data_IF_185986138048
#
_entry.id   IF_185986138048
#
_cell.length_a   1.000
_cell.length_b   1.000
_cell.length_c   1.000
_cell.angle_alpha   90.00
_cell.angle_beta   90.00
_cell.angle_gamma   90.00
#
_symmetry.space_group_name_H-M   'P 1'
#
loop_
_entity.id
_entity.type
_entity.pdbx_description
1 polymer ?
#
# COMPACT_ATOMS: atom_id res chain seq x y z
N UNK A 1 8.00 28.43 -16.38
CA UNK A 1 9.46 28.37 -15.55
C UNK A 1 8.89 26.77 -15.39
N UNK A 2 10.01 25.92 -15.83
CA UNK A 2 9.95 24.40 -15.68
C UNK A 2 8.65 23.58 -14.65
N UNK A 3 7.97 22.47 -14.61
CA UNK A 3 7.46 21.67 -13.94
C UNK A 3 8.41 20.73 -13.21
N UNK A 4 9.24 20.81 -11.97
CA UNK A 4 9.89 20.47 -11.45
C UNK A 4 8.61 19.85 -10.60
N UNK A 5 8.09 18.48 -10.31
CA UNK A 5 7.54 18.11 -9.48
C UNK A 5 7.94 17.40 -7.97
N UNK A 6 9.18 17.42 -8.41
CA UNK A 6 10.19 17.34 -7.01
C UNK A 6 11.42 17.96 -6.57
N UNK A 7 11.54 18.80 -5.45
CA UNK A 7 12.47 19.51 -5.32
C UNK A 7 13.82 18.47 -5.00
N UNK A 8 14.80 19.19 -5.95
CA UNK A 8 15.82 18.14 -6.06
C UNK A 8 16.95 18.43 -7.12
N UNK A 9 17.82 17.47 -7.48
CA UNK A 9 18.71 17.71 -8.29
C UNK A 9 18.93 16.60 -9.21
N UNK A 10 18.41 16.59 -10.49
CA UNK A 10 18.32 15.44 -11.16
C UNK A 10 19.45 15.04 -11.94
N UNK A 11 20.34 14.47 -11.75
CA UNK A 11 21.44 13.74 -12.25
C UNK A 11 21.52 12.39 -13.17
N UNK A 12 22.47 12.26 -14.24
CA UNK A 12 22.27 11.14 -15.07
C UNK A 12 23.79 10.68 -14.52
N UNK A 13 23.73 9.39 -14.69
CA UNK A 13 25.41 8.65 -14.86
C UNK A 13 25.66 8.25 -16.37
N UNK A 14 27.01 7.50 -16.04
CA UNK A 14 27.88 7.54 -17.65
C UNK A 14 27.11 5.70 -18.24
N UNK A 15 26.10 5.05 -17.01
CA UNK A 15 25.68 4.07 -18.18
C UNK A 15 24.05 4.54 -18.41
N UNK A 16 23.93 5.87 -18.63
CA UNK A 16 22.56 6.51 -18.37
C UNK A 16 21.54 6.47 -18.21
N UNK A 17 21.56 5.57 -16.51
CA UNK A 17 20.79 6.23 -15.30
C UNK A 17 20.17 7.33 -15.06
N UNK A 18 19.41 7.89 -14.41
CA UNK A 18 18.61 9.14 -13.93
C UNK A 18 18.47 8.86 -12.63
N UNK A 19 18.72 10.16 -11.72
CA UNK A 19 18.68 9.82 -10.44
C UNK A 19 18.15 11.44 -10.10
N UNK A 20 17.36 11.52 -8.96
CA UNK A 20 16.83 12.12 -8.52
C UNK A 20 17.77 12.77 -6.81
N UNK A 21 18.15 13.27 -6.49
CA UNK A 21 19.12 13.33 -5.84
C UNK A 21 18.44 14.83 -4.46
N UNK A 22 17.53 14.39 -3.49
CA UNK A 22 17.04 15.18 -2.56
C UNK A 22 17.41 14.93 -1.26
N UNK A 23 17.40 16.22 -0.37
CA UNK A 23 17.40 16.65 0.97
C UNK A 23 15.62 16.69 1.52
N UNK A 24 15.04 17.17 0.84
CA UNK A 24 13.72 17.66 0.83
C UNK A 24 12.79 16.21 1.25
N UNK A 25 12.05 16.85 2.30
CA UNK A 25 10.97 16.24 3.15
C UNK A 25 10.18 15.39 2.17
N UNK A 26 9.12 16.47 1.29
CA UNK A 26 8.47 16.02 0.56
C UNK A 26 8.77 14.46 -0.64
N UNK A 27 9.89 14.91 -1.17
CA UNK A 27 10.55 14.01 -1.84
C UNK A 27 10.36 12.49 -1.30
N UNK A 28 11.05 12.86 0.29
CA UNK A 28 10.98 11.43 0.56
C UNK A 28 9.54 10.98 0.89
N UNK A 29 8.72 12.22 1.30
CA UNK A 29 7.63 11.12 1.19
C UNK A 29 6.98 10.93 -0.17
N UNK A 30 7.19 11.10 -0.95
CA UNK A 30 6.36 10.62 -2.38
C UNK A 30 7.01 9.36 -2.48
N UNK A 31 8.85 9.14 -2.48
CA UNK A 31 9.51 8.30 -3.35
C UNK A 31 9.75 7.59 -2.77
N UNK A 32 9.61 7.81 -1.13
CA UNK A 32 9.70 6.72 0.00
C UNK A 32 11.07 6.01 0.04
N UNK A 33 11.07 5.06 1.01
CA UNK A 33 12.58 4.20 1.18
C UNK A 33 13.73 3.85 0.32
N UNK A 34 13.16 3.80 -1.10
CA UNK A 34 13.55 3.02 -2.07
C UNK A 34 14.42 3.81 -2.75
N UNK A 35 15.79 5.13 -1.94
CA UNK A 35 16.86 5.33 -2.31
C UNK A 35 17.72 4.40 -2.50
N UNK A 36 19.27 4.72 -2.88
CA UNK A 36 19.98 3.73 -2.33
C UNK A 36 21.01 4.39 -1.67
N UNK A 37 21.15 3.18 -0.52
CA UNK A 37 21.34 3.47 0.59
C UNK A 37 23.03 3.12 0.41
N UNK A 38 23.34 2.83 -0.42
CA UNK A 38 24.66 2.23 -0.42
C UNK A 38 25.73 3.70 -0.99
N UNK A 39 25.09 4.51 -1.28
CA UNK A 39 25.30 5.60 -1.46
C UNK A 39 26.17 6.94 -0.18
N UNK A 40 25.42 5.80 1.00
CA UNK A 40 26.24 6.34 2.35
C UNK A 40 27.66 6.03 2.78
N UNK A 41 27.65 4.86 2.29
CA UNK A 41 28.95 4.44 2.37
C UNK A 41 30.39 5.41 1.52
N UNK A 42 31.00 5.48 2.25
CA UNK A 42 31.96 6.59 1.65
C UNK A 42 32.72 5.85 0.44
N UNK A 43 32.74 4.65 0.16
CA UNK A 43 34.12 3.84 -0.87
C UNK A 43 32.24 3.95 -2.02
N UNK A 44 31.54 3.87 -1.92
CA UNK A 44 30.29 3.32 -2.65
C UNK A 44 30.26 5.19 -3.63
N UNK A 45 29.60 5.62 -2.55
CA UNK A 45 29.27 7.50 -2.73
C UNK A 45 29.95 7.54 -3.48
N UNK A 46 31.49 7.80 -3.17
CA UNK A 46 33.19 8.23 -4.27
C UNK A 46 32.58 7.87 -5.66
N UNK A 47 32.43 6.59 -5.75
CA UNK A 47 32.12 6.00 -7.18
C UNK A 47 31.05 6.27 -7.96
N UNK A 48 29.94 6.52 -6.73
CA UNK A 48 28.75 7.07 -7.50
C UNK A 48 28.68 8.43 -7.70
N UNK A 49 29.28 9.31 -6.90
CA UNK A 49 30.14 11.01 -7.72
C UNK A 49 30.74 11.07 -8.36
N UNK A 50 31.51 10.34 -9.02
CA UNK A 50 32.76 10.03 -10.16
C UNK A 50 32.16 9.58 -11.52
N UNK A 51 31.05 8.79 -11.09
CA UNK A 51 30.35 8.19 -12.31
C UNK A 51 29.28 8.77 -13.21
N UNK A 52 29.15 10.16 -12.02
CA UNK A 52 27.86 11.01 -12.55
C UNK A 52 28.47 11.68 -14.11
N UNK A 53 27.39 12.08 -14.98
CA UNK A 53 27.66 12.93 -16.51
C UNK A 53 26.83 14.29 -16.15
N UNK A 54 27.49 15.17 -17.18
CA UNK A 54 28.55 15.15 -18.19
C UNK A 54 30.09 15.24 -16.88
N UNK A 55 31.18 14.20 -17.26
CA UNK A 55 32.30 14.06 -16.24
C UNK A 55 33.06 15.05 -16.27
N UNK A 56 33.10 16.04 -17.37
CA UNK A 56 33.88 17.09 -17.79
C UNK A 56 33.25 18.96 -16.70
N UNK A 57 31.60 18.23 -16.12
CA UNK A 57 31.39 19.61 -15.15
C UNK A 57 31.05 18.63 -14.10
N UNK A 58 31.89 17.74 -13.85
CA UNK A 58 31.32 17.30 -12.10
C UNK A 58 30.99 18.13 -10.88
N UNK A 59 32.14 18.90 -10.96
CA UNK A 59 32.58 20.06 -9.72
C UNK A 59 31.26 21.09 -10.06
N UNK A 60 30.15 21.78 -10.92
CA UNK A 60 29.09 22.01 -11.06
C UNK A 60 27.84 21.62 -11.03
N UNK A 61 28.03 19.99 -10.85
CA UNK A 61 27.06 19.01 -10.48
C UNK A 61 26.81 18.52 -8.88
N UNK A 62 28.51 18.24 -8.48
CA UNK A 62 28.52 18.74 -6.95
C UNK A 62 27.86 19.74 -5.94
N UNK A 63 28.10 21.05 -6.79
CA UNK A 63 27.88 22.65 -6.30
C UNK A 63 26.76 22.39 -6.19
N UNK A 64 25.89 21.79 -7.36
CA UNK A 64 24.06 21.80 -6.82
C UNK A 64 23.57 20.68 -6.30
N UNK A 65 24.58 19.73 -6.04
CA UNK A 65 23.80 18.80 -4.82
C UNK A 65 24.35 19.44 -3.82
N UNK A 66 25.63 20.09 -3.32
CA UNK A 66 26.08 20.86 -1.92
C UNK A 66 24.62 21.83 -1.49
N UNK A 67 24.80 22.68 -2.74
CA UNK A 67 23.93 23.76 -2.80
C UNK A 67 21.82 23.58 -2.29
N UNK A 68 21.92 22.21 -2.92
CA UNK A 68 20.77 21.72 -2.28
C UNK A 68 20.11 21.04 -1.04
N UNK A 69 21.25 20.89 -0.66
CA UNK A 69 21.70 20.07 0.86
C UNK A 69 21.46 21.81 1.62
N UNK A 70 22.41 22.24 1.78
CA UNK A 70 22.72 23.39 2.40
C UNK A 70 22.22 24.99 1.69
N UNK A 71 21.52 25.03 1.48
CA UNK A 71 20.71 26.50 0.71
C UNK A 71 21.21 28.01 0.94
N UNK A 72 21.77 27.86 2.59
CA UNK A 72 22.28 28.59 3.22
C UNK A 72 24.18 28.87 2.37
N UNK A 73 25.15 27.74 1.76
CA UNK A 73 26.25 28.06 1.23
C UNK A 73 25.94 28.42 0.10
N UNK A 74 25.97 30.20 -0.52
CA UNK A 74 26.56 30.71 -1.67
C UNK A 74 27.77 30.65 -1.78
N UNK A 75 29.05 30.76 -1.25
CA UNK A 75 30.38 31.22 -1.54
C UNK A 75 30.75 29.60 -1.37
N UNK A 76 31.20 28.85 -2.64
CA UNK A 76 31.97 27.31 -2.60
C UNK A 76 33.29 27.87 -2.95
N UNK A 77 33.32 28.98 -3.54
CA UNK A 77 34.74 29.23 -4.29
C UNK A 77 36.05 28.44 -3.40
N UNK A 78 35.89 28.64 -1.89
CA UNK A 78 36.87 28.27 -1.13
C UNK A 78 36.96 26.52 -0.80
N UNK A 79 36.04 25.90 -1.23
CA UNK A 79 36.49 24.73 -1.59
C UNK A 79 37.01 23.95 -2.95
N UNK A 80 38.10 23.26 -2.65
CA UNK A 80 38.76 22.07 -3.37
C UNK A 80 37.86 21.14 -4.23
N UNK A 81 37.95 20.71 -5.69
CA UNK A 81 37.29 19.55 -5.71
C UNK A 81 37.37 18.64 -4.39
N UNK A 82 38.36 18.09 -4.03
CA UNK A 82 38.26 17.06 -3.31
C UNK A 82 37.57 17.28 -2.06
N UNK A 83 37.48 18.52 -1.25
CA UNK A 83 36.57 18.86 0.14
C UNK A 83 35.12 18.98 -0.53
N UNK A 84 34.69 19.26 -1.39
CA UNK A 84 33.25 19.34 -2.35
C UNK A 84 33.19 18.39 -2.27
N UNK A 85 33.72 17.19 -2.79
CA UNK A 85 32.83 15.71 -3.04
C UNK A 85 33.22 15.22 -1.85
N UNK A 86 34.15 15.07 -0.99
CA UNK A 86 34.40 14.72 0.71
C UNK A 86 33.14 15.17 1.38
N UNK A 87 33.12 16.55 1.36
CA UNK A 87 31.51 17.25 2.07
C UNK A 87 30.29 16.51 1.80
N UNK A 88 30.07 15.99 0.23
CA UNK A 88 29.20 15.49 -0.55
C UNK A 88 28.58 13.66 0.57
N UNK A 89 29.85 13.31 0.47
CA UNK A 89 30.01 12.07 1.22
C UNK A 89 29.83 12.22 2.70
N UNK A 90 29.82 13.11 3.47
CA UNK A 90 29.80 13.17 4.67
C UNK A 90 28.31 13.78 5.48
N UNK A 91 27.07 14.10 3.95
CA UNK A 91 25.69 14.30 3.88
C UNK A 91 25.28 13.68 3.84
N UNK A 92 25.81 12.60 2.96
CA UNK A 92 24.92 11.21 2.25
C UNK A 92 25.29 10.38 3.71
N UNK A 93 26.07 10.11 4.13
CA UNK A 93 27.12 9.42 5.37
C UNK A 93 26.01 9.46 6.58
N UNK A 94 25.41 10.80 6.68
CA UNK A 94 24.74 11.43 7.87
C UNK A 94 23.16 11.52 7.40
N UNK A 95 22.62 10.79 6.07
CA UNK A 95 21.38 10.96 6.10
C UNK A 95 20.63 12.08 5.41
N UNK A 96 21.22 13.55 4.91
CA UNK A 96 21.09 14.88 5.05
C UNK A 96 20.19 14.62 3.74
N UNK A 97 20.84 13.74 2.88
CA UNK A 97 20.45 14.15 1.41
C UNK A 97 20.37 12.66 0.88
N UNK A 98 19.39 12.62 0.06
CA UNK A 98 19.10 11.06 -0.27
C UNK A 98 19.28 10.90 -1.85
N UNK A 99 19.30 9.50 -2.49
CA UNK A 99 19.21 9.71 -3.63
C UNK A 99 18.60 8.11 -4.17
N UNK A 100 17.47 8.78 -5.14
CA UNK A 100 16.44 7.94 -5.77
C UNK A 100 16.74 7.62 -7.03
N UNK A 101 16.70 6.39 -7.51
CA UNK A 101 17.10 5.62 -8.73
C UNK A 101 15.53 6.17 -9.64
N UNK A 102 15.62 7.33 -10.93
CA UNK A 102 13.87 7.14 -11.20
C UNK A 102 13.84 6.59 -12.94
N UNK A 103 15.01 5.70 -13.15
CA UNK A 103 14.34 4.73 -14.21
C UNK A 103 14.40 3.24 -13.50
N UNK A 104 13.36 2.33 -14.17
CA UNK A 104 13.55 0.89 -14.18
C UNK A 104 13.83 0.57 -15.44
N UNK A 105 15.09 -0.15 -15.67
CA UNK A 105 15.41 -0.86 -16.81
C UNK A 105 17.21 -0.93 -16.38
N UNK A 106 17.90 -2.07 -16.83
CA UNK A 106 19.09 -2.24 -17.55
C UNK A 106 18.85 -1.02 -18.72
N UNK A 107 19.33 0.17 -18.03
CA UNK A 107 20.48 1.22 -19.21
C UNK A 107 20.60 0.42 -20.33
N UNK A 108 20.52 1.41 -21.74
CA UNK A 108 20.65 0.67 -23.26
C UNK A 108 22.01 0.78 -23.13
N UNK A 109 22.63 -0.59 -23.58
CA UNK A 109 24.58 -0.45 -23.44
C UNK A 109 24.84 0.84 -24.61
N UNK A 110 25.70 1.68 -23.87
CA UNK A 110 26.72 2.59 -24.99
C UNK A 110 26.77 2.10 -26.36
N UNK A 111 25.87 2.87 -27.57
CA UNK A 111 26.32 2.54 -28.88
C UNK A 111 27.81 2.68 -28.72
N UNK A 112 28.72 1.83 -29.15
CA UNK A 112 30.05 2.06 -29.35
C UNK A 112 31.14 2.07 -28.58
N UNK A 113 31.60 1.94 -27.36
CA UNK A 113 32.99 2.05 -27.79
C UNK A 113 34.02 0.78 -27.67
N UNK A 114 34.35 0.78 -29.09
CA UNK A 114 35.29 -0.09 -29.95
C UNK A 114 36.48 -0.56 -28.51
N UNK A 115 36.74 -1.62 -27.77
CA UNK A 115 37.76 -2.43 -27.74
C UNK A 115 36.73 -4.25 -27.47
N UNK A 116 37.73 -4.53 -28.57
CA UNK A 116 37.27 -5.65 -29.17
C UNK A 116 37.23 -6.98 -28.23
N UNK A 117 36.86 -8.10 -28.58
CA UNK A 117 36.77 -9.30 -28.35
C UNK A 117 37.30 -10.05 -27.43
N UNK A 118 36.63 -10.43 -26.49
CA UNK A 118 37.04 -11.44 -25.17
C UNK A 118 36.48 -12.52 -25.28
N UNK A 119 36.79 -13.95 -25.34
CA UNK A 119 35.55 -15.20 -25.70
C UNK A 119 34.75 -15.07 -24.28
N UNK A 120 33.71 -15.72 -24.25
CA UNK A 120 33.91 -17.50 -24.20
C UNK A 120 32.12 -17.73 -24.99
N UNK A 121 32.45 -19.07 -26.00
CA UNK A 121 31.44 -19.16 -26.99
C UNK A 121 30.31 -20.52 -26.51
N UNK A 122 29.53 -19.61 -27.30
CA UNK A 122 28.19 -20.56 -26.97
C UNK A 122 28.05 -22.16 -27.43
N UNK A 123 28.02 -23.42 -26.57
CA UNK A 123 27.57 -24.28 -26.40
C UNK A 123 26.62 -24.94 -27.45
N UNK A 124 26.08 -24.48 -28.20
CA UNK A 124 25.63 -25.38 -29.12
C UNK A 124 25.67 -26.75 -29.07
N UNK A 125 24.71 -27.90 -28.48
CA UNK A 125 24.60 -29.21 -29.11
C UNK A 125 23.39 -29.64 -29.30
N UNK A 126 22.55 -29.91 -30.66
CA UNK A 126 21.99 -30.87 -30.91
C UNK A 126 21.93 -32.07 -31.35
N UNK A 127 22.05 -33.35 -31.16
CA UNK A 127 21.60 -34.03 -32.25
C UNK A 127 20.98 -35.69 -31.27
N UNK A 128 19.86 -35.48 -31.76
CA UNK A 128 19.11 -36.84 -32.54
C UNK A 128 19.31 -38.41 -31.89
N UNK A 129 17.96 -38.97 -31.74
CA UNK A 129 17.53 -40.50 -32.08
C UNK A 129 17.78 -41.43 -30.85
N UNK A 130 16.43 -41.55 -30.54
CA UNK A 130 16.50 -43.19 -30.76
C UNK A 130 14.80 -43.50 -30.20
N UNK A 131 13.70 -44.04 -30.75
CA UNK A 131 12.66 -44.69 -30.49
C UNK A 131 12.56 -46.16 -29.58
N UNK A 132 11.97 -46.74 -28.34
CA UNK A 132 10.89 -47.58 -29.62
C UNK A 132 9.57 -47.00 -27.84
N UNK A 133 8.50 -47.02 -28.27
CA UNK A 133 7.26 -48.28 -28.31
C UNK A 133 7.02 -48.85 -27.60
N UNK A 134 5.82 -49.10 -27.22
CA UNK A 134 4.64 -49.49 -27.01
C UNK A 134 4.96 -50.48 -25.81
N UNK A 135 4.12 -51.14 -24.85
CA UNK A 135 3.10 -51.61 -24.12
C UNK A 135 2.02 -51.59 -23.55
N UNK A 136 0.70 -51.93 -23.82
CA UNK A 136 -0.73 -51.93 -23.18
C UNK A 136 -0.94 -52.81 -21.89
N UNK A 137 -1.78 -52.61 -21.04
CA UNK A 137 -2.52 -53.28 -20.39
C UNK A 137 -3.50 -52.51 -19.27
N UNK A 138 -4.43 -51.58 -19.68
CA UNK A 138 -5.70 -52.45 -19.53
C UNK A 138 -6.20 -52.35 -18.28
N UNK A 139 -7.38 -51.79 -17.56
CA UNK A 139 -8.31 -51.37 -16.58
C UNK A 139 -8.65 -52.62 -16.01
N UNK A 140 -8.49 -52.43 -14.47
CA UNK A 140 -10.00 -52.42 -13.31
C UNK A 140 -10.03 -51.99 -12.60
N UNK A 141 -11.21 -51.39 -11.76
CA UNK A 141 -12.42 -51.71 -11.57
C UNK A 141 -12.88 -51.91 -9.96
N UNK A 142 -13.96 -51.09 -9.89
CA UNK A 142 -14.55 -51.05 -8.46
C UNK A 142 -14.23 -49.69 -7.87
N UNK A 143 -15.18 -48.39 -8.00
CA UNK A 143 -16.42 -48.36 -7.23
C UNK A 143 -16.30 -49.23 -5.49
N UNK A 144 -16.25 -47.93 -5.02
CA UNK A 144 -16.76 -48.12 -3.37
C UNK A 144 -16.90 -46.45 -3.00
N UNK A 145 -18.95 -46.47 -3.02
CA UNK A 145 -18.99 -44.64 -2.83
C UNK A 145 -18.92 -44.79 -1.25
N UNK A 146 -18.55 -43.54 -0.81
CA UNK A 146 -18.79 -43.45 0.48
C UNK A 146 -20.07 -42.19 0.87
N UNK A 147 -21.15 -42.03 1.42
CA UNK A 147 -21.78 -41.29 1.11
C UNK A 147 -21.96 -39.80 1.85
N UNK A 148 -22.38 -39.01 1.21
CA UNK A 148 -22.83 -37.57 2.15
C UNK A 148 -23.29 -37.74 3.18
N UNK A 149 -23.36 -36.87 4.39
CA UNK A 149 -23.89 -37.06 5.26
C UNK A 149 -24.94 -35.71 4.93
N UNK A 150 -26.44 -36.23 4.97
CA UNK A 150 -27.66 -35.74 5.01
C UNK A 150 -27.81 -34.88 5.97
N UNK A 151 -28.40 -33.82 5.17
CA UNK A 151 -28.39 -32.36 6.10
C UNK A 151 -29.47 -32.59 7.38
N UNK A 152 -28.86 -32.08 8.35
CA UNK A 152 -29.42 -31.68 10.06
C UNK A 152 -30.04 -30.64 9.61
N UNK A 153 -31.24 -30.24 9.99
CA UNK A 153 -32.50 -29.21 10.07
C UNK A 153 -31.85 -28.97 10.88
N UNK A 154 -31.50 -27.93 11.34
CA UNK A 154 -30.98 -26.92 12.55
C UNK A 154 -32.57 -25.84 12.45
N UNK A 155 -33.60 -26.18 13.07
CA UNK A 155 -34.68 -25.00 13.53
C UNK A 155 -33.96 -24.46 14.28
N UNK A 156 -34.08 -23.14 14.45
CA UNK A 156 -33.49 -21.87 15.45
C UNK A 156 -32.57 -20.77 15.43
N UNK A 157 -33.38 -20.07 15.34
CA UNK A 157 -32.83 -18.57 15.08
C UNK A 157 -31.77 -17.51 14.20
N UNK A 158 -32.34 -17.56 12.78
CA UNK A 158 -32.44 -16.61 12.20
C UNK A 158 -33.70 -15.33 12.63
N UNK A 159 -33.15 -14.77 13.44
CA UNK A 159 -33.95 -13.75 14.37
C UNK A 159 -33.68 -12.52 13.76
N UNK A 160 -34.61 -12.11 12.71
CA UNK A 160 -35.29 -10.64 12.19
C UNK A 160 -34.13 -9.78 11.52
N UNK A 161 -32.94 -9.58 12.10
CA UNK A 161 -31.85 -8.39 11.35
C UNK A 161 -31.37 -8.99 10.04
N UNK A 162 -31.17 -10.61 9.75
CA UNK A 162 -30.97 -10.82 8.38
C UNK A 162 -31.46 -10.08 7.17
N UNK A 163 -33.18 -10.18 7.22
CA UNK A 163 -33.97 -9.57 6.32
C UNK A 163 -33.95 -8.69 6.11
N UNK A 164 -33.92 -7.53 6.76
CA UNK A 164 -33.73 -6.02 6.67
C UNK A 164 -32.74 -5.85 5.33
N UNK A 165 -31.20 -6.37 6.05
CA UNK A 165 -30.28 -6.06 5.60
C UNK A 165 -30.09 -6.44 4.22
N UNK A 166 -30.41 -7.38 3.72
CA UNK A 166 -30.66 -8.14 2.36
C UNK A 166 -31.50 -7.17 1.37
N UNK A 167 -32.62 -6.77 1.95
CA UNK A 167 -33.13 -5.56 1.15
C UNK A 167 -32.74 -4.42 0.91
N UNK A 168 -31.80 -3.57 1.64
CA UNK A 168 -31.31 -2.52 0.83
C UNK A 168 -29.88 -2.98 0.42
N UNK A 169 -29.04 -4.09 0.36
CA UNK A 169 -28.26 -4.36 -0.64
C UNK A 169 -28.65 -4.07 -2.35
N UNK A 170 -27.05 -2.78 -2.29
CA UNK A 170 -27.38 -2.78 -3.78
C UNK A 170 -25.68 -3.20 -4.45
N UNK A 171 -26.77 -4.28 -5.32
CA UNK A 171 -25.24 -4.90 -6.30
C UNK A 171 -25.42 -4.65 -7.69
N UNK A 172 -24.69 -3.60 -8.43
CA UNK A 172 -24.65 -3.14 -9.89
C UNK A 172 -24.10 -4.70 -10.54
N UNK A 173 -24.79 -4.42 -11.76
CA UNK A 173 -24.90 -5.49 -12.56
C UNK A 173 -23.27 -5.59 -13.69
N UNK A 174 -22.73 -3.94 -13.53
CA UNK A 174 -21.74 -4.05 -14.29
C UNK A 174 -20.49 -2.82 -13.65
N UNK A 175 -19.60 -2.51 -14.14
CA UNK A 175 -18.87 -1.17 -13.75
C UNK A 175 -19.56 0.22 -14.26
N UNK A 176 -19.84 -0.24 -15.38
CA UNK A 176 -21.12 1.12 -15.77
C UNK A 176 -22.29 0.87 -14.92
N UNK A 177 -23.17 0.26 -14.66
CA UNK A 177 -23.97 0.16 -13.54
C UNK A 177 -23.97 0.93 -12.50
N UNK A 178 -22.59 0.17 -12.03
CA UNK A 178 -21.78 1.14 -10.47
C UNK A 178 -22.24 2.83 -10.58
N UNK A 179 -21.81 3.01 -11.81
CA UNK A 179 -21.21 4.52 -12.20
C UNK A 179 -22.86 5.41 -12.32
N UNK A 180 -23.40 4.60 -12.94
CA UNK A 180 -24.74 4.96 -12.99
C UNK A 180 -25.86 4.87 -11.51
N UNK A 181 -25.70 4.36 -10.83
CA UNK A 181 -25.91 4.40 -9.50
C UNK A 181 -25.16 5.56 -8.46
N UNK A 182 -23.99 5.57 -8.92
CA UNK A 182 -23.12 6.51 -8.23
C UNK A 182 -23.87 8.10 -8.93
N UNK A 183 -24.25 8.00 -10.03
CA UNK A 183 -24.55 9.28 -10.44
C UNK A 183 -25.88 9.69 -10.15
N UNK A 184 -26.98 8.76 -9.72
CA UNK A 184 -28.13 9.10 -8.91
C UNK A 184 -28.16 9.61 -7.80
N UNK A 185 -27.49 8.81 -6.58
CA UNK A 185 -27.02 8.92 -5.41
C UNK A 185 -26.38 10.70 -5.22
N UNK A 186 -25.92 10.93 -6.29
CA UNK A 186 -25.35 12.37 -5.93
C UNK A 186 -26.37 13.22 -6.26
N UNK A 187 -27.52 12.83 -7.47
CA UNK A 187 -28.80 13.78 -7.54
C UNK A 187 -29.43 13.81 -5.79
N UNK A 188 -29.77 12.07 -5.10
CA UNK A 188 -30.36 12.11 -4.37
C UNK A 188 -29.78 12.84 -2.92
N UNK A 189 -27.95 13.00 -2.74
CA UNK A 189 -27.81 13.62 -2.07
C UNK A 189 -27.97 14.91 -1.83
N UNK A 190 -27.97 15.73 -3.13
CA UNK A 190 -28.56 17.18 -3.76
C UNK A 190 -29.65 17.54 -3.25
N UNK A 191 -30.51 16.99 -3.03
CA UNK A 191 -31.82 17.05 -2.82
C UNK A 191 -32.43 16.79 -1.10
N UNK A 192 -31.81 15.99 -0.34
CA UNK A 192 -32.15 15.46 -0.02
C UNK A 192 -31.43 15.55 1.61
N UNK A 193 -29.71 15.30 1.14
CA UNK A 193 -28.69 15.29 1.78
C UNK A 193 -28.69 13.75 2.16
N UNK A 194 -27.24 13.61 2.77
CA UNK A 194 -26.87 12.46 2.85
C UNK A 194 -27.25 11.57 3.81
N UNK A 195 -28.08 10.36 3.78
CA UNK A 195 -28.68 9.53 4.77
C UNK A 195 -28.05 8.63 5.09
N UNK A 196 -27.15 7.59 6.09
CA UNK A 196 -26.83 6.48 6.17
C UNK A 196 -27.50 5.34 5.59
N UNK A 197 -27.05 4.36 5.07
CA UNK A 197 -27.67 3.01 4.47
C UNK A 197 -27.86 2.27 6.25
N UNK A 198 -27.02 1.90 6.66
CA UNK A 198 -27.00 0.99 7.40
C UNK A 198 -26.87 1.70 9.53
N UNK A 199 -27.25 1.02 9.86
CA UNK A 199 -27.29 1.34 11.57
C UNK A 199 -26.23 0.88 11.92
N UNK A 200 -25.42 1.35 12.76
CA UNK A 200 -23.98 0.21 13.66
C UNK A 200 -24.45 -0.85 14.16
N UNK A 201 -25.83 -1.45 14.61
CA UNK A 201 -25.88 -2.94 14.77
C UNK A 201 -25.98 -3.44 13.58
N UNK A 202 -26.62 -3.20 12.13
CA UNK A 202 -26.46 -3.55 11.27
C UNK A 202 -24.77 -3.98 10.79
N UNK A 203 -24.35 -2.89 11.14
CA UNK A 203 -22.51 -2.70 10.39
C UNK A 203 -21.82 -4.05 11.26
N UNK A 204 -22.69 -4.04 12.31
CA UNK A 204 -22.02 -5.16 13.49
C UNK A 204 -22.09 -6.50 12.71
N UNK A 205 -23.26 -6.77 12.71
CA UNK A 205 -23.62 -7.96 12.64
C UNK A 205 -23.29 -8.52 10.62
N UNK A 206 -23.17 -7.58 9.69
CA UNK A 206 -22.32 -7.90 8.67
C UNK A 206 -20.83 -7.99 8.50
N UNK A 207 -20.24 -7.42 9.51
CA UNK A 207 -18.87 -7.64 9.33
C UNK A 207 -18.22 -9.07 10.37
N UNK A 208 -19.64 -9.09 11.36
CA UNK A 208 -19.22 -10.36 11.84
C UNK A 208 -19.48 -11.57 11.50
N UNK A 209 -20.93 -11.66 10.25
CA UNK A 209 -20.81 -12.52 9.60
C UNK A 209 -19.72 -12.51 8.20
N UNK A 210 -18.62 -11.51 8.62
CA UNK A 210 -17.93 -11.67 7.03
C UNK A 210 -18.24 -11.94 5.82
N UNK A 211 -19.11 -12.20 5.23
CA UNK A 211 -19.70 -12.53 3.80
C UNK A 211 -19.23 -11.12 2.93
N UNK A 212 -19.41 -10.00 3.23
CA UNK A 212 -19.18 -9.06 2.42
C UNK A 212 -17.93 -8.39 1.71
N UNK A 213 -16.82 -9.76 2.40
CA UNK A 213 -15.46 -9.68 1.41
C UNK A 213 -15.62 -10.35 0.28
N UNK A 214 -16.71 -11.28 -0.06
CA UNK A 214 -17.51 -12.08 -0.91
C UNK A 214 -18.29 -11.04 -2.12
N UNK A 215 -18.16 -9.77 -1.70
CA UNK A 215 -19.25 -8.81 -2.62
C UNK A 215 -18.11 -8.92 -4.21
N UNK A 216 -19.02 -8.89 -5.32
CA UNK A 216 -18.29 -8.79 -6.93
C UNK A 216 -17.51 -7.19 -6.81
N UNK A 217 -17.96 -6.20 -6.22
CA UNK A 217 -17.60 -4.81 -6.39
C UNK A 217 -17.25 -4.28 -5.16
N UNK A 218 -15.70 -4.09 -4.92
CA UNK A 218 -15.46 -2.91 -3.89
C UNK A 218 -14.91 -1.84 -4.61
N UNK A 219 -14.93 -0.85 -3.87
CA UNK A 219 -14.49 0.29 -3.98
C UNK A 219 -13.49 0.98 -2.81
N UNK A 220 -12.49 2.13 -2.98
CA UNK A 220 -11.14 2.61 -2.78
C UNK A 220 -11.21 3.89 -2.87
N UNK A 221 -11.41 4.82 -2.09
CA UNK A 221 -11.16 6.33 -2.14
C UNK A 221 -9.56 6.28 -2.08
N UNK A 222 -8.80 6.84 -3.01
CA UNK A 222 -7.50 6.97 -3.69
C UNK A 222 -7.07 8.78 -3.38
N UNK A 223 -5.89 8.97 -2.63
CA UNK A 223 -5.63 10.14 -2.34
C UNK A 223 -4.67 10.66 -4.02
N UNK A 224 -4.79 10.48 -4.68
CA UNK A 224 -4.61 11.02 -6.08
C UNK A 224 -5.34 11.37 -7.46
N UNK A 225 -4.84 11.34 -8.09
CA UNK A 225 -5.97 11.87 -9.53
C UNK A 225 -5.69 11.03 -10.41
N UNK A 226 -6.49 10.39 -10.93
CA UNK A 226 -7.59 9.27 -11.91
C UNK A 226 -6.41 8.90 -12.69
N UNK A 227 -5.77 10.10 -13.69
CA UNK A 227 -4.53 9.77 -14.50
C UNK A 227 -2.71 9.36 -13.49
N UNK A 228 -2.62 9.66 -12.43
CA UNK A 228 -1.71 9.21 -11.40
C UNK A 228 -1.78 7.88 -11.34
N UNK A 229 -2.84 7.49 -10.72
CA UNK A 229 -3.43 6.13 -10.19
C UNK A 229 -3.09 5.27 -11.17
N UNK A 230 -3.06 5.42 -12.48
CA UNK A 230 -3.51 4.25 -14.14
C UNK A 230 -1.56 3.20 -13.66
N UNK A 231 -0.29 4.15 -12.94
CA UNK A 231 0.69 3.54 -13.15
C UNK A 231 1.08 2.79 -11.59
N UNK A 232 0.04 3.10 -10.81
CA UNK A 232 0.39 2.77 -9.51
C UNK A 232 -0.27 1.12 -9.17
N UNK A 233 0.17 0.69 -7.74
CA UNK A 233 -0.79 -0.35 -7.89
C UNK A 233 -2.32 0.11 -6.64
N UNK A 234 -3.40 -0.70 -6.95
CA UNK A 234 -4.05 -0.61 -5.49
C UNK A 234 -3.27 -0.80 -4.23
N UNK A 235 -3.48 -0.26 -3.13
CA UNK A 235 -2.35 -0.47 -1.85
C UNK A 235 -1.25 0.00 -2.30
N UNK A 236 -0.58 0.45 -1.40
CA UNK A 236 1.01 0.86 -1.78
C UNK A 236 1.87 -0.81 -1.50
N UNK A 237 2.99 -0.59 -2.20
CA UNK A 237 3.84 -2.02 -2.33
C UNK A 237 4.71 -1.32 -1.38
N UNK A 238 4.86 -2.67 -0.55
CA UNK A 238 5.76 -2.90 1.12
C UNK A 238 7.13 -3.09 0.57
N UNK A 239 8.18 -2.69 1.31
CA UNK A 239 9.30 -3.66 0.81
C UNK A 239 9.72 -4.83 0.45
N UNK A 240 8.58 -5.65 1.15
CA UNK A 240 8.55 -6.83 1.08
C UNK A 240 7.65 -7.20 -0.99
N UNK A 241 7.52 -5.89 -1.20
CA UNK A 241 7.24 -6.10 -2.73
C UNK A 241 5.53 -6.07 -2.79
N UNK A 242 4.93 -7.19 -1.37
CA UNK A 242 3.44 -7.25 -1.44
C UNK A 242 2.78 -5.62 -1.44
N UNK A 243 1.15 -5.67 -1.71
CA UNK A 243 0.66 -4.12 -1.58
C UNK A 243 -0.32 -4.50 -0.97
N UNK A 244 -0.90 -4.81 0.61
CA UNK A 244 -1.95 -5.01 1.38
C UNK A 244 -3.00 -3.22 1.12
N UNK A 245 -4.07 -3.39 0.77
CA UNK A 245 -5.22 -2.41 0.81
C UNK A 245 -6.09 -2.74 1.43
N UNK A 246 -6.59 -1.51 2.16
CA UNK A 246 -8.39 -1.77 2.80
C UNK A 246 -9.08 -0.72 2.02
N UNK A 247 -10.14 -1.56 1.78
CA UNK A 247 -11.70 -1.05 1.07
C UNK A 247 -12.37 -1.61 1.56
N UNK A 248 -13.87 -0.96 1.16
CA UNK A 248 -15.06 -1.27 1.04
C UNK A 248 -15.55 -1.98 0.24
N UNK A 249 -17.28 -2.17 0.65
CA UNK A 249 -17.75 -2.96 -0.90
C UNK A 249 -18.95 -1.80 -1.44
N UNK A 250 -18.71 -1.65 -2.71
CA UNK A 250 -19.80 -0.91 -3.13
C UNK A 250 -20.88 -0.89 -2.51
N UNK A 251 -21.44 -2.04 -1.75
CA UNK A 251 -22.81 -1.79 -1.32
C UNK A 251 -22.80 -0.75 0.01
N UNK A 252 -21.81 -0.63 0.62
CA UNK A 252 -21.52 0.25 2.04
C UNK A 252 -21.15 1.57 1.38
N UNK A 253 -20.59 2.13 0.55
CA UNK A 253 -20.13 3.31 0.10
C UNK A 253 -21.17 4.01 -1.11
N UNK A 254 -21.87 3.14 -1.76
CA UNK A 254 -22.91 4.07 -2.85
C UNK A 254 -23.16 4.75 -2.63
N UNK A 255 -24.15 4.79 -1.39
CA UNK A 255 -24.80 5.98 -0.42
C UNK A 255 -24.15 7.25 -0.33
N UNK A 256 -23.04 7.86 -0.25
CA UNK A 256 -22.12 8.29 -0.36
C UNK A 256 -21.77 8.86 -1.44
N UNK A 257 -21.91 8.30 -2.69
CA UNK A 257 -21.73 9.01 -3.93
C UNK A 257 -19.82 8.64 -4.35
N UNK A 258 -19.45 9.86 -4.88
CA UNK A 258 -17.87 10.16 -5.44
C UNK A 258 -17.63 11.31 -4.35
N UNK A 259 -18.47 11.80 -3.26
CA UNK A 259 -18.02 13.50 -2.92
C UNK A 259 -16.80 12.58 -2.05
N UNK A 260 -15.23 13.04 -2.32
CA UNK A 260 -14.34 12.74 -1.39
C UNK A 260 -14.56 13.22 -0.12
N UNK A 261 -14.85 14.08 0.22
CA UNK A 261 -14.64 14.77 1.97
C UNK A 261 -15.91 13.50 2.60
N UNK A 262 -16.98 13.07 2.02
CA UNK A 262 -18.23 12.30 2.40
C UNK A 262 -17.74 10.94 2.67
N UNK A 263 -16.90 10.60 1.83
CA UNK A 263 -16.46 9.36 1.52
C UNK A 263 -15.41 9.29 2.57
N UNK A 264 -14.10 10.17 2.63
CA UNK A 264 -13.65 10.30 4.22
C UNK A 264 -14.19 10.17 4.98
N UNK A 265 -15.22 11.23 5.29
CA UNK A 265 -15.77 10.76 6.54
C UNK A 265 -16.32 9.47 7.00
N UNK A 266 -16.84 8.59 6.31
CA UNK A 266 -17.71 7.06 6.30
C UNK A 266 -16.31 6.06 6.41
N UNK A 267 -15.16 6.92 6.29
CA UNK A 267 -13.92 5.79 5.65
C UNK A 267 -12.97 6.08 6.94
N UNK A 268 -13.49 6.72 7.47
CA UNK A 268 -12.75 7.16 9.03
C UNK A 268 -11.43 8.19 8.27
N UNK A 269 -11.42 8.83 8.14
CA UNK A 269 -9.91 9.50 6.74
C UNK A 269 -10.14 10.72 7.86
N UNK A 270 -8.71 10.66 8.65
CA UNK A 270 -8.43 12.05 9.13
C UNK A 270 -7.49 12.96 8.66
N UNK A 271 -6.92 12.27 7.75
CA UNK A 271 -6.09 13.95 6.78
C UNK A 271 -6.70 13.78 5.51
N UNK A 272 -7.91 14.11 5.50
CA UNK A 272 -8.59 14.73 3.77
C UNK A 272 -8.26 16.15 4.02
N UNK A 273 -7.69 16.67 3.05
CA UNK A 273 -7.62 17.69 2.27
C UNK A 273 -8.46 17.77 1.16
N UNK A 274 -9.06 19.23 1.20
CA UNK A 274 -9.79 20.12 0.08
C UNK A 274 -9.11 20.08 -1.11
N UNK A 275 -7.58 20.41 -1.10
CA UNK A 275 -6.54 20.84 -1.93
C UNK A 275 -5.69 19.96 -2.51
N UNK A 276 -6.06 18.63 -2.10
CA UNK A 276 -5.71 17.31 -2.94
C UNK A 276 -6.58 16.38 -4.47
N UNK A 277 -5.91 16.11 -5.34
CA UNK A 277 -7.03 14.93 -6.01
C UNK A 277 -6.88 13.56 -5.25
N UNK A 278 -8.85 13.19 -5.38
CA UNK A 278 -9.03 11.91 -5.26
C UNK A 278 -9.80 11.68 -6.24
N UNK A 279 -9.78 10.35 -6.46
CA UNK A 279 -10.49 9.28 -7.35
C UNK A 279 -11.21 7.72 -6.35
N UNK A 280 -12.03 7.57 -6.63
CA UNK A 280 -12.80 6.51 -6.42
C UNK A 280 -12.61 5.05 -7.48
N UNK A 281 -11.76 4.52 -7.10
CA UNK A 281 -11.96 3.14 -7.77
C UNK A 281 -12.82 2.14 -7.27
N UNK A 282 -13.53 1.58 -8.37
CA UNK A 282 -14.38 0.56 -8.15
C UNK A 282 -13.66 -0.99 -9.05
N UNK A 283 -13.67 -1.71 -8.60
CA UNK A 283 -12.98 -2.97 -8.17
C UNK A 283 -13.65 -3.96 -8.62
N UNK A 284 -13.76 -4.44 -9.73
CA UNK A 284 -15.00 -5.74 -10.30
C UNK A 284 -13.79 -6.96 -10.11
N UNK A 285 -14.23 -7.60 -8.43
CA UNK A 285 -12.92 -8.82 -8.46
C UNK A 285 -13.50 -10.31 -8.76
N UNK A 286 -14.38 -10.43 -9.58
CA UNK A 286 -15.05 -11.20 -10.02
C UNK A 286 -14.46 -11.27 -11.49
N UNK A 287 -13.93 -10.40 -12.13
CA UNK A 287 -13.11 -10.15 -13.45
C UNK A 287 -12.00 -10.00 -13.76
N UNK A 288 -10.61 -9.58 -11.89
CA UNK A 288 -9.87 -9.34 -12.12
C UNK A 288 -9.17 -10.51 -12.89
N UNK A 289 -7.69 -10.26 -13.06
CA UNK A 289 -6.67 -11.22 -13.64
C UNK A 289 -6.28 -11.56 -13.03
N UNK A 290 -5.72 -13.45 -13.12
CA UNK A 290 -5.43 -14.14 -12.63
C UNK A 290 -4.39 -14.35 -11.91
N UNK A 291 -3.31 -13.37 -12.29
CA UNK A 291 -2.01 -13.30 -12.02
C UNK A 291 -1.63 -12.83 -10.86
N UNK A 292 -2.30 -12.06 -10.23
CA UNK A 292 -2.54 -11.43 -8.55
C UNK A 292 -2.82 -12.56 -7.84
N UNK A 293 -2.29 -13.44 -7.52
CA UNK A 293 -2.45 -14.01 -6.22
C UNK A 293 -2.81 -12.92 -4.80
N UNK A 294 -4.17 -13.31 -4.49
CA UNK A 294 -5.15 -12.46 -3.90
C UNK A 294 -5.81 -13.31 -2.50
N UNK A 295 -5.55 -12.43 -1.29
CA UNK A 295 -6.76 -13.01 -0.15
C UNK A 295 -7.11 -11.76 0.33
N UNK A 296 -8.86 -11.62 0.12
CA UNK A 296 -9.57 -10.36 0.97
C UNK A 296 -10.26 -11.22 2.08
N UNK A 297 -10.49 -10.27 3.03
CA UNK A 297 -11.71 -10.61 4.32
C UNK A 297 -12.01 -9.73 4.62
N UNK A 298 -13.07 -10.00 5.91
CA UNK A 298 -13.29 -8.55 6.77
C UNK A 298 -12.51 -8.58 7.80
N UNK A 299 -11.31 -7.44 8.04
CA UNK A 299 -10.15 -7.87 9.30
C UNK A 299 -10.46 -7.86 10.76
N UNK A 300 -11.11 -8.62 11.03
CA UNK A 300 -11.57 -9.09 12.43
C UNK A 300 -10.31 -9.71 13.05
N UNK A 301 -9.84 -9.12 14.45
CA UNK A 301 -8.69 -9.91 15.20
C UNK A 301 -8.74 -11.41 15.11
N UNK A 302 -9.53 -12.09 14.87
CA UNK A 302 -9.46 -13.65 14.26
C UNK A 302 -8.95 -13.48 13.19
N UNK A 303 -9.31 -13.20 12.07
CA UNK A 303 -9.16 -13.45 10.69
C UNK A 303 -7.77 -12.36 10.43
N UNK A 304 -7.50 -11.51 10.87
CA UNK A 304 -6.14 -10.93 11.28
C UNK A 304 -5.00 -12.07 11.56
N UNK A 305 -5.13 -12.29 12.36
CA UNK A 305 -4.18 -13.59 13.87
C UNK A 305 -4.02 -14.63 12.61
N UNK A 306 -5.01 -15.11 12.08
CA UNK A 306 -5.26 -16.66 11.16
C UNK A 306 -4.19 -16.24 9.77
N UNK A 307 -4.44 -15.21 8.93
CA UNK A 307 -4.34 -14.59 8.04
C UNK A 307 -2.59 -14.61 7.98
N UNK A 308 -2.26 -13.56 9.09
CA UNK A 308 -0.89 -13.22 9.51
C UNK A 308 0.36 -14.49 10.15
N UNK A 309 -0.25 -15.51 10.58
CA UNK A 309 0.51 -16.58 11.18
C UNK A 309 0.74 -17.54 10.09
N UNK A 310 -0.10 -17.04 9.29
CA UNK A 310 0.45 -17.93 7.31
C UNK A 310 1.35 -17.54 6.80
N UNK A 311 0.89 -16.03 6.72
CA UNK A 311 1.41 -15.28 5.48
C UNK A 311 3.28 -14.97 5.97
N UNK A 312 2.59 -14.40 6.99
CA UNK A 312 4.39 -13.42 7.84
C UNK A 312 5.37 -15.03 8.03
N UNK A 313 6.77 -14.41 8.22
CA UNK A 313 7.80 -15.62 8.23
C UNK A 313 8.15 -15.39 9.79
N UNK A 314 8.61 -16.74 10.13
CA UNK A 314 9.13 -16.74 11.56
C UNK A 314 9.98 -15.51 12.18
N UNK A 315 11.08 -15.14 10.86
CA UNK A 315 11.69 -14.13 11.24
C UNK A 315 10.83 -12.66 11.52
N UNK A 316 9.54 -12.24 11.04
CA UNK A 316 8.56 -11.21 11.05
C UNK A 316 7.96 -11.58 12.34
N UNK A 317 7.76 -12.45 12.57
CA UNK A 317 7.16 -12.47 13.85
C UNK A 317 7.89 -12.21 15.36
N UNK A 318 9.68 -12.85 15.13
CA UNK A 318 10.32 -12.88 15.67
C UNK A 318 9.83 -13.50 17.05
N UNK A 319 10.29 -13.68 18.12
CA UNK A 319 10.02 -14.31 19.65
C UNK A 319 8.74 -14.63 19.91
N UNK A 320 7.84 -13.83 19.08
CA UNK A 320 6.16 -14.01 20.00
C UNK A 320 5.71 -15.38 18.79
N UNK A 321 6.16 -15.52 17.53
CA UNK A 321 5.86 -16.63 17.25
C UNK A 321 4.50 -16.96 16.66
N UNK A 322 3.69 -16.24 17.09
CA UNK A 322 1.88 -16.39 17.56
C UNK A 322 1.51 -13.98 17.35
N UNK A 323 0.45 -13.97 16.31
CA UNK A 323 -0.12 -12.52 16.51
C UNK A 323 -0.74 -12.37 17.51
N UNK A 324 -1.58 -13.49 18.14
CA UNK A 324 -2.91 -13.60 18.85
C UNK A 324 -2.60 -12.50 20.25
N UNK A 325 -1.43 -12.06 20.20
CA UNK A 325 -0.78 -11.36 21.58
C UNK A 325 -1.05 -10.17 21.33
N UNK A 326 -1.12 -9.69 20.40
CA UNK A 326 -0.99 -8.50 19.79
C UNK A 326 -2.25 -8.15 18.88
N UNK A 327 -2.82 -8.60 18.68
CA UNK A 327 -4.14 -8.92 17.66
C UNK A 327 -4.87 -9.29 18.71
N UNK A 328 -5.63 -8.40 19.62
CA UNK A 328 -6.94 -8.49 20.39
C UNK A 328 -7.48 -7.14 21.11
N UNK A 329 -8.28 -7.38 21.90
CA UNK A 329 -8.98 -5.89 22.28
C UNK A 329 -7.63 -4.88 23.28
N UNK A 330 -6.81 -5.55 24.18
CA UNK A 330 -6.66 -5.26 25.42
C UNK A 330 -5.08 -4.64 24.69
N UNK A 331 -4.62 -5.56 23.62
CA UNK A 331 -2.97 -4.86 23.25
C UNK A 331 -3.33 -3.90 22.04
N UNK A 332 -4.60 -3.72 21.77
CA UNK A 332 -5.27 -2.74 20.55
C UNK A 332 -5.09 -1.63 21.49
N UNK A 333 -5.61 -1.34 22.99
CA UNK A 333 -5.48 -0.17 23.55
C UNK A 333 -4.33 0.40 24.24
N UNK A 334 -2.97 -0.93 24.51
CA UNK A 334 -2.01 -0.20 25.01
C UNK A 334 -1.18 -0.03 23.61
N UNK A 335 -1.16 -0.79 22.53
CA UNK A 335 -0.28 -0.19 21.11
C UNK A 335 -0.85 1.43 20.65
N UNK A 336 -2.82 1.62 20.82
CA UNK A 336 -2.93 3.27 20.37
C UNK A 336 -1.94 4.05 21.47
N UNK A 337 -2.30 4.06 23.03
CA UNK A 337 -2.04 4.47 23.67
C UNK A 337 -0.15 5.26 23.20
N UNK A 338 0.80 4.03 23.23
CA UNK A 338 1.87 3.77 22.67
C UNK A 338 2.25 4.77 21.83
N UNK A 339 1.54 4.66 20.39
CA UNK A 339 1.58 4.90 19.56
C UNK A 339 1.54 6.68 19.39
N UNK A 340 0.30 7.27 20.60
CA UNK A 340 0.17 8.46 20.32
C UNK A 340 1.05 9.17 21.47
N UNK A 341 1.78 8.42 22.38
CA UNK A 341 2.92 8.97 22.96
C UNK A 341 3.85 9.58 21.91
N UNK A 342 4.35 8.13 21.10
CA UNK A 342 5.50 7.92 20.35
C UNK A 342 4.78 9.51 19.33
N UNK A 343 4.16 9.50 18.92
CA UNK A 343 3.59 10.57 17.73
C UNK A 343 4.20 12.04 18.53
N UNK A 344 4.44 12.10 19.97
CA UNK A 344 4.58 13.63 20.55
C UNK A 344 6.04 13.42 20.28
N UNK A 345 7.36 12.33 20.30
CA UNK A 345 8.51 12.78 19.08
C UNK A 345 8.27 13.75 18.24
N UNK A 346 7.36 13.52 17.14
CA UNK A 346 7.33 14.40 15.62
C UNK A 346 8.26 13.27 14.51
N UNK A 347 8.65 11.98 15.47
CA UNK A 347 9.21 11.18 14.14
C UNK A 347 8.39 10.84 13.62
N UNK A 348 8.80 9.78 12.41
CA UNK A 348 7.77 8.85 11.26
C UNK A 348 7.12 8.04 12.13
N UNK A 349 5.93 7.65 12.22
CA UNK A 349 5.47 6.26 12.35
C UNK A 349 5.72 5.28 11.96
N UNK A 350 6.40 5.27 10.63
CA UNK A 350 6.85 4.10 9.35
C UNK A 350 8.19 3.88 9.90
N UNK A 351 9.20 4.70 10.83
CA UNK A 351 10.70 4.33 10.88
C UNK A 351 10.24 3.03 12.35
N UNK A 352 10.87 2.38 11.66
CA UNK A 352 10.70 1.02 12.92
C UNK A 352 11.89 1.21 13.66
N UNK A 353 12.42 1.09 13.63
CA UNK A 353 13.78 1.55 14.13
C UNK A 353 13.64 2.75 15.68
N UNK A 354 13.10 4.40 14.89
CA UNK A 354 12.98 4.98 15.71
C UNK A 354 11.55 4.72 16.96
N UNK A 355 10.62 4.21 16.29
CA UNK A 355 9.76 3.55 17.37
C UNK A 355 10.69 2.04 18.21
N UNK A 356 11.10 1.79 18.06
CA UNK A 356 12.37 0.93 19.08
C UNK A 356 12.87 1.55 19.70
N UNK A 357 13.81 2.42 19.56
CA UNK A 357 14.50 3.83 20.28
C UNK A 357 13.44 4.25 21.22
N UNK A 358 12.22 5.01 21.20
CA UNK A 358 11.12 5.17 21.70
C UNK A 358 11.14 4.33 23.29
N UNK A 359 10.67 2.79 22.69
CA UNK A 359 10.34 2.18 23.39
C UNK A 359 11.64 1.53 24.57
N UNK A 360 12.87 1.70 23.94
CA UNK A 360 14.31 1.88 25.00
C UNK A 360 14.33 3.25 25.95
N UNK A 361 14.09 4.45 25.21
CA UNK A 361 13.60 5.61 26.09
C UNK A 361 13.34 5.68 27.03
N UNK A 362 11.46 5.09 27.22
CA UNK A 362 10.86 4.77 28.20
C UNK A 362 11.15 3.62 28.77
N UNK A 363 12.22 3.01 28.98
CA UNK A 363 12.64 1.54 29.62
C UNK A 363 12.02 0.47 30.21
N UNK A 364 11.05 0.56 28.45
CA UNK A 364 10.43 -0.68 28.16
C UNK A 364 11.15 -2.15 28.96
N UNK A 365 10.32 -3.35 29.09
CA UNK A 365 11.22 -4.45 29.09
C UNK A 365 11.16 -5.18 27.85
N UNK A 366 11.75 -6.17 27.98
CA UNK A 366 11.83 -7.02 26.26
C UNK A 366 10.40 -7.67 26.11
N UNK A 367 9.96 -7.98 26.87
CA UNK A 367 8.52 -8.43 26.41
C UNK A 367 7.37 -7.35 25.55
N UNK A 368 7.34 -6.08 26.30
CA UNK A 368 6.77 -5.16 25.78
C UNK A 368 7.25 -4.44 24.29
N UNK A 369 8.61 -4.29 24.57
CA UNK A 369 9.30 -4.52 23.01
C UNK A 369 9.09 -5.31 22.35
N UNK A 370 8.94 -6.75 22.13
CA UNK A 370 8.96 -7.25 21.52
C UNK A 370 7.74 -7.38 20.83
N UNK A 371 6.21 -7.22 21.92
CA UNK A 371 4.78 -7.44 21.36
C UNK A 371 4.73 -6.17 20.65
N UNK A 372 5.21 -4.76 20.57
CA UNK A 372 5.02 -3.33 19.98
C UNK A 372 5.83 -3.51 18.83
N UNK A 373 7.01 -4.19 18.54
CA UNK A 373 7.67 -4.24 17.44
C UNK A 373 7.00 -5.19 16.53
N UNK A 374 6.10 -6.35 17.01
CA UNK A 374 5.42 -7.41 16.25
C UNK A 374 4.26 -6.68 15.95
N UNK A 375 3.31 -5.57 16.38
CA UNK A 375 2.66 -4.83 16.06
C UNK A 375 2.52 -3.92 15.68
N UNK A 376 3.98 -3.46 15.62
CA UNK A 376 4.23 -2.41 14.56
C UNK A 376 4.30 -2.68 13.23
N UNK A 377 5.20 -3.93 13.07
CA UNK A 377 5.06 -5.07 11.65
C UNK A 377 4.14 -5.07 11.28
N UNK A 378 2.71 -5.54 11.94
CA UNK A 378 1.20 -5.96 11.56
C UNK A 378 1.10 -4.85 10.72
N UNK A 379 1.05 -3.50 11.31
CA UNK A 379 1.01 -2.39 10.92
C UNK A 379 1.64 -1.87 9.30
N UNK A 380 2.90 -2.13 9.69
CA UNK A 380 3.81 -1.57 8.17
C UNK A 380 3.25 -2.25 7.14
N UNK A 381 3.48 -4.15 7.70
CA UNK A 381 3.10 -4.65 6.72
C UNK A 381 1.37 -4.64 6.27
N UNK A 382 0.15 -4.70 6.90
CA UNK A 382 -0.92 -4.97 6.52
C UNK A 382 -1.65 -3.79 6.71
N UNK A 383 -1.09 -2.81 7.11
CA UNK A 383 -1.70 -1.08 6.86
C UNK A 383 -2.74 -0.90 8.57
N UNK A 384 -2.96 -2.41 9.31
CA UNK A 384 -3.60 -2.09 10.50
C UNK A 384 -2.96 -1.44 11.47
N UNK A 385 -3.13 -0.01 11.32
CA UNK A 385 -2.83 1.34 12.07
C UNK A 385 -2.94 0.85 13.69
N UNK A 386 -2.38 2.06 14.29
CA UNK A 386 -3.25 1.97 16.12
C UNK A 386 -4.52 2.08 16.34
N UNK A 387 -5.79 3.20 15.56
CA UNK A 387 -6.44 2.36 15.41
C UNK A 387 -7.31 1.72 15.26
N UNK A 388 -7.04 0.68 14.31
CA UNK A 388 -7.63 -0.69 13.98
C UNK A 388 -7.82 -1.72 15.33
N UNK A 389 -9.31 -1.71 15.49
CA UNK A 389 -9.97 -2.28 16.09
C UNK A 389 -10.64 -3.63 16.14
N UNK A 390 -9.94 -4.51 14.97
CA UNK A 390 -10.73 -5.48 15.02
C UNK A 390 -11.61 -5.95 15.21
N UNK A 391 -13.36 -5.18 14.62
CA UNK A 391 -14.34 -5.35 14.63
C UNK A 391 -14.57 -5.36 13.23
N UNK A 392 -13.44 -5.13 12.41
CA UNK A 392 -14.03 -5.19 10.79
C UNK A 392 -15.07 -3.91 10.16
N UNK A 393 -14.47 -2.85 11.24
CA UNK A 393 -15.85 -1.74 10.79
C UNK A 393 -15.27 -0.22 10.98
N UNK A 394 -15.15 0.58 10.24
CA UNK A 394 -14.17 1.85 10.19
C UNK A 394 -15.09 2.74 11.07
N UNK A 395 -14.58 3.66 12.35
CA UNK A 395 -14.81 4.60 12.94
C UNK A 395 -15.51 5.52 11.68
N UNK A 396 -16.53 6.62 11.98
CA UNK A 396 -16.60 7.89 11.10
C UNK A 396 -15.81 8.54 11.64
N UNK A 397 -15.39 9.65 10.81
CA UNK A 397 -14.56 10.73 11.49
C UNK A 397 -15.44 12.09 11.64
N UNK A 398 -15.86 12.12 12.73
CA UNK A 398 -16.76 12.67 13.75
C UNK A 398 -16.02 14.35 13.29
N UNK A 399 -15.25 14.95 13.28
CA UNK A 399 -14.70 15.58 13.16
C UNK A 399 -14.21 16.78 11.81
N UNK A 400 -15.41 15.98 10.86
CA UNK A 400 -15.32 16.01 9.01
C UNK A 400 -16.59 16.54 8.94
N UNK A 401 -17.04 17.70 8.46
CA UNK A 401 -18.10 18.39 8.09
C UNK A 401 -19.23 17.80 7.86
N UNK A 402 -19.07 16.80 7.67
CA UNK A 402 -20.29 15.18 7.68
C UNK A 402 -20.50 14.59 8.47
N UNK A 403 -19.54 14.69 9.75
CA UNK A 403 -19.57 14.31 10.89
C UNK A 403 -20.93 14.25 11.59
N UNK A 404 -21.78 15.49 11.61
CA UNK A 404 -23.00 15.88 12.11
C UNK A 404 -24.34 14.78 11.21
N UNK A 405 -23.90 14.86 9.99
CA UNK A 405 -24.93 14.18 9.33
C UNK A 405 -24.65 12.36 9.23
N UNK A 406 -24.04 12.15 9.84
CA UNK A 406 -23.41 10.45 10.13
C UNK A 406 -23.57 10.56 11.96
N UNK A 407 -24.83 9.87 12.22
CA UNK A 407 -24.99 10.10 13.71
C UNK A 407 -24.44 8.45 14.31
N UNK A 408 -23.54 7.83 13.33
CA UNK A 408 -23.40 6.49 13.55
C UNK A 408 -22.27 6.46 14.37
N UNK A 409 -21.54 5.39 15.02
CA UNK A 409 -20.36 5.15 15.63
C UNK A 409 -19.20 5.04 14.67
N UNK A 410 -19.85 3.85 13.23
CA UNK A 410 -19.55 3.48 12.34
C UNK A 410 -20.13 4.03 10.68
N UNK A 411 -19.52 4.00 10.03
CA UNK A 411 -19.12 4.40 8.81
C UNK A 411 -19.56 3.53 7.80
N UNK A 412 -18.38 2.37 7.36
CA UNK A 412 -18.84 1.41 6.65
C UNK A 412 -18.17 0.24 7.83
N UNK A 413 -18.73 -1.14 7.16
CA UNK A 413 -17.67 -2.52 7.22
C UNK A 413 -16.48 -2.34 6.02
N UNK A 414 -15.26 -3.28 6.84
CA UNK A 414 -14.13 -2.93 5.72
C UNK A 414 -13.54 -4.39 5.27
N UNK A 415 -12.98 -4.18 4.26
CA UNK A 415 -12.42 -5.43 3.69
C UNK A 415 -10.89 -5.20 3.92
N UNK A 416 -10.40 -6.38 3.89
CA UNK A 416 -8.70 -6.03 3.57
C UNK A 416 -8.44 -7.13 2.62
N UNK A 417 -7.85 -6.61 1.58
CA UNK A 417 -6.83 -7.66 0.60
C UNK A 417 -5.72 -7.62 0.94
N UNK A 418 -4.80 -8.72 0.23
CA UNK A 418 -3.77 -8.76 0.26
C UNK A 418 -3.48 -9.15 -0.60
N UNK A 419 -2.38 -8.27 -1.81
CA UNK A 419 -1.43 -9.20 -2.80
C UNK A 419 -0.15 -8.78 -2.98
N UNK A 420 0.31 -10.69 -3.36
CA UNK A 420 1.48 -11.02 -3.10
C UNK A 420 2.51 -10.57 -4.54
N UNK A 421 1.47 -10.64 -5.78
CA UNK A 421 2.17 -9.98 -7.04
C UNK A 421 0.80 -9.12 -7.99
N UNK A 422 1.40 -7.82 -6.60
CA UNK A 422 0.25 -6.71 -6.87
C UNK A 422 0.37 -6.48 -8.04
N UNK A 423 -1.03 -6.27 -9.59
CA UNK A 423 -0.74 -5.68 -10.38
C UNK A 423 -1.04 -3.79 -10.40
N UNK A 424 -0.11 -3.05 -11.52
CA UNK A 424 -0.66 -1.75 -11.39
C UNK A 424 -2.18 -1.78 -12.58
N UNK A 425 -2.91 -0.57 -11.65
CA UNK A 425 -4.10 -0.29 -12.09
C UNK A 425 -4.37 -0.40 -13.46
N UNK A 426 -3.27 -0.07 -14.71
CA UNK A 426 -3.48 0.04 -15.82
C UNK A 426 -3.74 -1.95 -16.24
N UNK A 427 -2.80 -2.48 -15.49
CA UNK A 427 -2.93 -4.12 -15.97
C UNK A 427 -4.16 -4.65 -15.59
N UNK A 428 -5.08 -3.71 -14.65
CA UNK A 428 -6.00 -4.72 -14.23
C UNK A 428 -6.97 -4.79 -15.21
N UNK A 429 -6.72 -3.43 -16.09
CA UNK A 429 -7.57 -3.32 -17.45
C UNK A 429 -9.13 -3.14 -17.11
N UNK A 430 -9.94 -3.69 -17.60
CA UNK A 430 -11.43 -3.67 -17.80
C UNK A 430 -11.77 -4.06 -16.64
N UNK A 431 -11.45 -4.80 -15.28
CA UNK A 431 -11.38 -5.19 -14.42
C UNK A 431 -11.73 -4.21 -13.06
N UNK A 432 -11.52 -2.87 -13.44
CA UNK A 432 -11.66 -1.37 -12.58
C UNK A 432 -12.57 -0.16 -13.42
N UNK A 433 -12.99 0.52 -12.52
CA UNK A 433 -13.82 1.66 -13.02
C UNK A 433 -13.16 3.13 -12.36
N UNK A 434 -12.48 4.15 -12.58
CA UNK A 434 -11.48 5.48 -11.94
C UNK A 434 -12.56 6.28 -12.59
N UNK A 435 -12.62 6.70 -11.02
CA UNK A 435 -13.67 7.99 -11.29
C UNK A 435 -12.96 9.21 -10.59
N UNK A 436 -12.87 10.28 -11.30
CA UNK A 436 -12.56 11.55 -10.08
C UNK A 436 -13.60 11.86 -9.29
N UNK A 437 -12.91 11.82 -7.57
CA UNK A 437 -13.76 11.82 -6.81
C UNK A 437 -14.02 13.72 -6.67
N UNK A 438 -15.33 13.81 -6.64
CA UNK A 438 -15.80 15.57 -6.63
C UNK A 438 -16.65 15.95 -5.46
N UNK A 439 -16.26 16.62 -5.04
CA UNK A 439 -17.02 17.12 -3.68
C UNK A 439 -18.78 17.99 -4.12
N UNK A 440 -19.44 17.51 -3.61
CA UNK A 440 -20.70 18.11 -3.37
C UNK A 440 -20.40 19.45 -2.54
N UNK A 441 -19.75 19.76 -1.63
CA UNK A 441 -19.94 21.36 -1.18
C UNK A 441 -18.74 21.77 -1.51
N UNK A 442 -18.37 22.89 -1.87
CA UNK A 442 -17.24 24.35 -1.93
C UNK A 442 -16.89 24.59 -1.17
#
# INVERSE_FOLDING_TARGET
MQDRQYNGVVLEDKWGKTYLCSSCLLAYADLGEGYISDVNDKVYGRYFLHDLEPSWNLRQIWTEMYQHAKPWAFDLSKFTDFQLRDALLQIFAAGEMHVWQLSDGWGKQPEGNGIGDGGLAPASSGNTSSKPAAKAAKNKGGWVTSEAPVAAKAAGHEGAVAKPVASKKVEPESLEHAQQILAERRKQIEQSGYQPKYSDAELLAMAKAGDIANDRFHVRLINRSAEVIKTSTLGFKRPSDRAPYWATTFDMAEAADTDPELLACILGIKDYSPVNEYSLVIIDTHNLPPKAERQSFVPTFEKMTEFCNNELTARELGALGDVSEVLNDDFSIEYEAFMADYATTGKSEHNADAVKEHLMAIDANDEKINKIMVRHKIQSECGANSLFSGNGLTKVNSENRYGNDVPQQFGVAETFTFERDPLTVNELGSSIAILPATPLKG
#
